data_IF_344229651011
#
_entry.id   IF_344229651011
#
_cell.length_a   1.000
_cell.length_b   1.000
_cell.length_c   1.000
_cell.angle_alpha   90.00
_cell.angle_beta   90.00
_cell.angle_gamma   90.00
#
_symmetry.space_group_name_H-M   'P 1'
#
loop_
_entity.id
_entity.type
_entity.pdbx_description
1 polymer ?
#
# COMPACT_ATOMS: atom_id res chain seq x y z
N UNK A 1 -2.32 1.44 -12.21
CA UNK A 1 -3.45 1.82 -13.78
C UNK A 1 -3.89 0.50 -14.17
N UNK A 2 -5.18 0.72 -14.29
CA UNK A 2 -5.79 0.24 -14.86
C UNK A 2 -6.95 1.21 -15.54
N UNK A 3 -7.84 1.49 -16.77
CA UNK A 3 -9.26 2.33 -17.85
C UNK A 3 -9.94 2.66 -16.71
N UNK A 4 -9.90 4.06 -16.84
CA UNK A 4 -11.30 4.42 -16.28
C UNK A 4 -12.01 4.53 -17.66
N UNK A 5 -12.95 3.10 -17.88
CA UNK A 5 -14.44 3.31 -18.59
C UNK A 5 -15.53 3.39 -17.93
N UNK A 6 -15.68 4.67 -18.47
CA UNK A 6 -17.35 4.85 -17.65
C UNK A 6 -18.59 4.46 -18.49
N UNK A 7 -18.93 3.20 -17.40
CA UNK A 7 -20.06 2.60 -17.77
C UNK A 7 -21.61 3.47 -17.46
N UNK A 8 -22.40 4.04 -18.33
CA UNK A 8 -23.30 4.59 -18.01
C UNK A 8 -24.52 3.79 -17.35
N UNK A 9 -25.06 3.64 -16.27
CA UNK A 9 -26.03 3.17 -15.57
C UNK A 9 -27.47 4.08 -15.83
N UNK A 10 -28.05 3.56 -16.67
CA UNK A 10 -29.71 4.04 -17.03
C UNK A 10 -30.47 2.98 -16.00
N UNK A 11 -31.20 3.52 -15.14
CA UNK A 11 -32.26 3.25 -14.01
C UNK A 11 -33.70 3.44 -14.55
N UNK A 12 -34.57 3.18 -14.14
CA UNK A 12 -35.55 1.68 -14.21
C UNK A 12 -36.61 1.59 -14.98
N UNK A 13 -36.77 0.57 -15.13
CA UNK A 13 -38.48 0.90 -15.64
C UNK A 13 -38.81 -0.33 -14.68
N UNK A 14 -39.80 -0.10 -14.03
CA UNK A 14 -41.12 -1.71 -13.23
C UNK A 14 -41.84 -1.59 -13.93
N UNK A 15 -42.21 -2.73 -13.84
CA UNK A 15 -43.63 -3.40 -14.53
C UNK A 15 -43.86 -4.80 -13.75
N UNK A 16 -44.69 -4.66 -13.00
CA UNK A 16 -45.10 -5.66 -12.74
C UNK A 16 -45.91 -7.14 -13.52
N UNK A 17 -45.34 -8.36 -12.65
CA UNK A 17 -45.96 -9.92 -12.86
C UNK A 17 -45.75 -10.77 -12.09
N UNK A 18 -46.60 -11.56 -11.72
CA UNK A 18 -47.08 -12.68 -10.65
C UNK A 18 -46.39 -13.84 -10.79
N UNK A 19 -45.37 -15.05 -10.45
CA UNK A 19 -45.64 -16.11 -11.01
C UNK A 19 -44.48 -17.05 -9.84
N UNK A 20 -44.77 -17.59 -9.06
CA UNK A 20 -43.59 -18.04 -8.07
C UNK A 20 -43.91 -19.53 -8.38
N UNK A 21 -42.66 -20.20 -9.11
CA UNK A 21 -42.93 -22.03 -9.42
C UNK A 21 -41.16 -21.72 -8.84
N UNK A 22 -41.00 -22.77 -7.92
CA UNK A 22 -39.89 -23.40 -7.41
C UNK A 22 -39.57 -23.61 -8.46
N UNK A 23 -38.54 -23.74 -8.81
CA UNK A 23 -38.01 -24.66 -9.60
C UNK A 23 -36.29 -24.17 -10.03
N UNK A 24 -35.39 -25.57 -9.29
CA UNK A 24 -33.91 -25.56 -9.06
C UNK A 24 -33.20 -24.51 -10.00
N UNK A 25 -32.46 -23.78 -9.36
CA UNK A 25 -31.59 -22.68 -9.36
C UNK A 25 -29.79 -23.09 -9.08
N UNK A 26 -29.87 -24.60 -9.12
CA UNK A 26 -28.23 -24.48 -8.70
C UNK A 26 -26.79 -23.56 -9.35
N UNK A 27 -26.69 -22.17 -8.59
CA UNK A 27 -26.42 -21.37 -9.14
C UNK A 27 -25.01 -21.84 -8.91
N UNK A 28 -24.42 -22.21 -9.52
CA UNK A 28 -22.21 -22.72 -9.38
C UNK A 28 -21.98 -20.94 -9.78
N UNK A 29 -21.75 -20.10 -8.59
CA UNK A 29 -20.97 -18.95 -9.35
C UNK A 29 -19.62 -19.43 -9.39
N UNK A 30 -19.49 -19.55 -10.70
CA UNK A 30 -18.00 -19.87 -11.18
C UNK A 30 -17.71 -18.58 -10.90
N UNK A 31 -16.91 -18.05 -9.98
CA UNK A 31 -15.63 -16.95 -9.86
C UNK A 31 -14.93 -16.65 -11.03
N UNK A 32 -15.15 -15.94 -11.96
CA UNK A 32 -14.24 -16.15 -13.15
C UNK A 32 -12.31 -15.71 -12.36
N UNK A 33 -11.66 -16.71 -12.92
CA UNK A 33 -10.23 -16.85 -12.63
C UNK A 33 -9.91 -15.20 -12.55
N UNK A 34 -9.77 -14.83 -11.17
CA UNK A 34 -8.98 -13.64 -11.31
C UNK A 34 -7.38 -13.24 -11.63
N UNK A 35 -7.19 -12.43 -12.51
CA UNK A 35 -6.30 -12.08 -12.98
C UNK A 35 -4.96 -11.90 -12.02
N UNK A 36 -3.96 -12.94 -12.19
CA UNK A 36 -3.08 -12.89 -10.63
C UNK A 36 -2.40 -11.41 -11.19
N UNK A 37 -2.84 -10.65 -9.95
CA UNK A 37 -1.64 -9.35 -10.25
C UNK A 37 -0.71 -9.59 -10.47
N UNK A 38 0.08 -8.66 -11.30
CA UNK A 38 1.29 -8.42 -11.94
C UNK A 38 2.33 -8.29 -10.62
N UNK A 39 3.77 -9.20 -10.47
CA UNK A 39 4.57 -9.25 -9.58
C UNK A 39 4.90 -7.60 -9.37
N UNK A 40 5.12 -6.83 -8.35
CA UNK A 40 5.93 -5.31 -8.12
C UNK A 40 7.47 -5.38 -8.68
N UNK A 41 7.69 -6.48 -8.57
CA UNK A 41 9.19 -7.02 -9.10
C UNK A 41 9.14 -6.24 -10.69
N UNK A 42 8.41 -6.79 -11.33
CA UNK A 42 8.30 -6.33 -13.08
C UNK A 42 8.30 -5.11 -13.09
N UNK A 43 6.87 -4.54 -12.17
CA UNK A 43 6.66 -3.37 -12.63
C UNK A 43 7.83 -2.29 -11.96
N UNK A 44 8.49 -2.58 -11.09
CA UNK A 44 9.69 -1.64 -10.92
C UNK A 44 10.57 -1.71 -12.03
N UNK A 45 11.19 -3.63 -12.22
CA UNK A 45 11.88 -3.43 -13.57
C UNK A 45 11.68 -2.36 -14.81
N UNK A 46 10.77 -2.39 -15.21
CA UNK A 46 9.91 -1.76 -16.20
C UNK A 46 10.21 -0.26 -15.61
N UNK A 47 10.08 0.42 -14.50
CA UNK A 47 9.81 1.55 -14.13
C UNK A 47 11.45 2.17 -14.35
N UNK A 48 12.11 1.24 -14.27
CA UNK A 48 13.85 1.37 -13.92
C UNK A 48 13.84 1.51 -15.62
N UNK A 49 13.50 0.80 -16.24
CA UNK A 49 14.48 0.53 -17.76
C UNK A 49 13.60 1.50 -18.75
N UNK A 50 12.35 2.40 -17.86
CA UNK A 50 12.04 3.29 -18.86
C UNK A 50 12.63 5.00 -18.43
N UNK A 51 13.53 4.71 -16.75
CA UNK A 51 13.76 5.51 -16.54
C UNK A 51 15.41 5.88 -17.24
N UNK A 52 16.01 4.30 -17.48
CA UNK A 52 17.36 4.21 -18.14
C UNK A 52 17.20 4.92 -19.47
N UNK A 53 15.89 4.47 -20.60
CA UNK A 53 15.61 4.93 -21.63
C UNK A 53 15.99 6.37 -22.14
N UNK A 54 15.21 7.20 -20.86
CA UNK A 54 15.04 8.77 -20.75
C UNK A 54 16.30 9.61 -20.21
N UNK A 55 17.57 8.53 -19.70
CA UNK A 55 18.56 9.18 -18.97
C UNK A 55 18.20 10.01 -17.56
N UNK A 56 17.04 9.84 -17.34
CA UNK A 56 16.58 10.76 -15.85
C UNK A 56 17.15 10.23 -14.56
N UNK A 57 18.34 10.73 -14.41
CA UNK A 57 19.38 11.07 -12.88
C UNK A 57 18.42 11.68 -11.94
N UNK A 58 17.43 12.14 -12.24
CA UNK A 58 16.55 12.56 -10.69
C UNK A 58 15.46 11.48 -10.63
N UNK A 59 15.64 10.30 -11.18
CA UNK A 59 14.45 9.12 -11.03
C UNK A 59 15.16 7.76 -10.63
N UNK A 60 16.88 7.71 -11.30
CA UNK A 60 17.87 7.10 -10.56
C UNK A 60 18.81 7.38 -10.03
N UNK A 61 18.99 8.49 -9.33
CA UNK A 61 20.23 9.05 -8.76
C UNK A 61 21.18 9.62 -9.63
N UNK A 62 22.01 10.49 -9.28
CA UNK A 62 22.59 11.37 -9.74
C UNK A 62 24.41 10.48 -9.81
N UNK A 63 24.52 9.31 -8.75
CA UNK A 63 25.92 8.35 -9.63
C UNK A 63 25.65 7.33 -9.28
N UNK A 64 26.22 6.37 -9.42
CA UNK A 64 26.27 4.82 -9.49
C UNK A 64 25.76 4.19 -7.78
N UNK A 65 26.24 4.67 -6.94
CA UNK A 65 26.26 4.75 -5.69
C UNK A 65 24.88 4.96 -5.43
N UNK A 66 24.01 5.85 -6.05
CA UNK A 66 22.38 6.64 -5.10
C UNK A 66 21.72 5.60 -6.43
N UNK A 67 22.04 4.59 -7.37
CA UNK A 67 21.52 4.05 -8.20
C UNK A 67 21.45 2.57 -7.18
N UNK A 68 22.47 1.92 -7.07
CA UNK A 68 22.36 0.97 -6.00
C UNK A 68 21.07 1.18 -5.09
N UNK A 69 21.44 2.31 -4.04
CA UNK A 69 20.34 2.80 -2.81
C UNK A 69 18.78 2.27 -3.73
N UNK A 70 18.77 3.13 -4.75
CA UNK A 70 17.53 3.04 -5.59
C UNK A 70 17.16 1.81 -5.63
N UNK A 71 17.73 1.17 -5.82
CA UNK A 71 17.40 -0.45 -6.20
C UNK A 71 17.30 -1.33 -4.98
N UNK A 72 17.96 -0.90 -3.85
CA UNK A 72 17.78 -1.48 -2.63
C UNK A 72 16.60 -1.33 -2.02
N UNK A 73 16.21 0.18 -1.78
CA UNK A 73 15.51 0.09 -1.49
C UNK A 73 13.92 -0.27 -2.02
N UNK A 74 13.90 -0.13 -3.35
CA UNK A 74 13.17 -0.78 -4.40
C UNK A 74 12.96 -2.26 -3.78
N UNK A 75 14.05 -3.25 -3.42
CA UNK A 75 13.73 -4.64 -2.82
C UNK A 75 12.86 -4.34 -1.77
N UNK A 76 13.29 -3.62 -0.94
CA UNK A 76 12.93 -3.26 0.50
C UNK A 76 11.65 -2.95 0.39
N UNK A 77 10.49 -2.42 -0.43
CA UNK A 77 9.42 -2.37 -1.03
C UNK A 77 8.71 -3.19 -1.78
N UNK A 78 8.97 -3.97 -2.06
CA UNK A 78 8.82 -5.33 -2.76
C UNK A 78 8.49 -6.74 -1.51
N UNK A 79 9.94 -6.74 -0.65
CA UNK A 79 9.19 -7.06 0.81
C UNK A 79 7.98 -6.99 1.20
N UNK A 80 8.18 -5.42 1.31
CA UNK A 80 7.16 -4.92 2.73
C UNK A 80 5.69 -5.06 1.79
N UNK A 81 5.27 -5.03 0.48
CA UNK A 81 4.34 -5.31 -0.43
C UNK A 81 3.00 -6.28 -0.33
N UNK A 82 3.96 -7.50 0.08
CA UNK A 82 3.20 -8.74 0.74
C UNK A 82 2.32 -8.63 1.44
N UNK A 83 2.89 -8.05 2.87
CA UNK A 83 1.76 -8.25 3.97
C UNK A 83 1.51 -7.06 4.44
N UNK A 84 1.40 -6.11 3.47
CA UNK A 84 0.66 -4.65 2.97
C UNK A 84 -0.80 -4.94 2.65
N UNK A 85 -0.56 -5.80 1.54
CA UNK A 85 -1.69 -5.89 0.24
C UNK A 85 -2.35 -7.11 0.81
N UNK A 86 -1.76 -8.29 1.79
CA UNK A 86 -2.86 -9.10 2.76
C UNK A 86 -3.79 -7.72 3.73
N UNK A 87 -3.10 -7.41 4.00
CA UNK A 87 -3.89 -6.15 4.82
C UNK A 87 -4.90 -5.25 4.42
N UNK A 88 -4.58 -4.68 2.59
CA UNK A 88 -5.30 -3.81 2.12
C UNK A 88 -6.17 -4.44 1.20
N UNK A 89 -5.73 -5.77 0.26
CA UNK A 89 -6.21 -6.71 -0.23
C UNK A 89 -7.32 -7.24 0.30
N UNK A 90 -8.42 -7.07 0.82
CA UNK A 90 -9.58 -8.33 1.45
C UNK A 90 -9.85 -9.09 0.14
N UNK A 91 -10.28 -10.68 0.38
CA UNK A 91 -11.29 -11.63 -0.36
C UNK A 91 -10.11 -11.73 -1.23
N UNK A 92 -9.08 -11.89 -1.24
CA UNK A 92 -7.71 -11.12 -2.58
C UNK A 92 -8.41 -10.89 -3.76
N UNK A 93 -8.59 -9.61 -3.28
CA UNK A 93 -8.21 -8.14 -3.70
C UNK A 93 -10.02 -8.05 -4.72
N UNK A 94 -10.61 -8.86 -4.20
CA UNK A 94 -12.24 -8.62 -4.66
C UNK A 94 -12.40 -6.97 -4.81
N UNK A 95 -12.38 -6.43 -3.85
CA UNK A 95 -12.67 -4.87 -4.00
C UNK A 95 -11.77 -4.33 -4.37
N UNK A 96 -10.79 -4.28 -4.79
CA UNK A 96 -9.37 -3.47 -5.10
C UNK A 96 -9.48 -2.58 -6.27
N UNK A 97 -10.42 -2.82 -7.60
CA UNK A 97 -11.18 -1.83 -8.57
C UNK A 97 -12.23 -1.33 -7.98
N UNK A 98 -12.62 -1.78 -7.00
CA UNK A 98 -14.12 -0.44 -6.20
C UNK A 98 -13.51 0.52 -5.84
N UNK A 99 -14.47 1.71 -5.63
CA UNK A 99 -14.21 3.12 -4.92
C UNK A 99 -13.64 3.10 -3.47
N UNK A 100 -12.77 4.32 -3.74
CA UNK A 100 -12.34 4.27 -2.05
C UNK A 100 -12.62 4.05 -1.03
N UNK A 101 -14.66 4.51 -0.76
CA UNK A 101 -15.18 4.29 0.41
C UNK A 101 -15.51 2.81 -0.02
N UNK A 102 -15.94 2.50 -0.72
CA UNK A 102 -16.07 0.66 -0.39
C UNK A 102 -14.66 0.49 -0.17
N UNK A 103 -13.51 0.36 -1.16
CA UNK A 103 -12.32 -0.33 -0.20
C UNK A 103 -12.24 -0.50 1.28
N UNK A 104 -12.08 0.53 1.37
CA UNK A 104 -12.51 1.43 3.42
C UNK A 104 -13.67 0.48 3.87
N UNK A 105 -14.58 0.44 3.15
CA UNK A 105 -15.43 -0.09 4.46
C UNK A 105 -15.07 -1.90 4.38
N UNK A 106 -14.83 -2.11 3.11
CA UNK A 106 -14.00 -3.69 3.22
C UNK A 106 -12.63 -3.87 3.93
N UNK A 107 -11.92 -2.92 3.91
CA UNK A 107 -10.46 -3.74 4.75
C UNK A 107 -10.68 -3.23 5.95
N UNK A 108 -12.00 -2.58 6.25
CA UNK A 108 -12.48 -1.90 7.79
C UNK A 108 -12.55 -3.77 8.09
N UNK A 109 -13.87 -4.18 7.61
CA UNK A 109 -14.25 -5.44 8.19
C UNK A 109 -13.68 -6.75 7.96
N UNK A 110 -12.16 -6.47 7.53
CA UNK A 110 -11.19 -7.35 7.15
C UNK A 110 -10.07 -7.51 8.34
N UNK A 111 -9.96 -6.34 8.85
CA UNK A 111 -9.62 -5.93 9.88
C UNK A 111 -9.79 -6.39 11.38
N UNK A 112 -10.76 -6.63 11.23
CA UNK A 112 -11.76 -7.61 12.71
C UNK A 112 -11.29 -8.83 12.46
N UNK A 113 -10.53 -9.51 11.72
CA UNK A 113 -10.18 -10.86 11.39
C UNK A 113 -8.66 -11.07 11.88
N UNK A 114 -8.24 -12.03 12.29
CA UNK A 114 -6.80 -12.35 12.46
C UNK A 114 -5.95 -12.34 11.53
N UNK A 115 -6.37 -12.66 10.19
CA UNK A 115 -5.21 -12.47 9.54
C UNK A 115 -4.66 -11.23 9.05
N UNK A 116 -5.26 -10.21 8.96
CA UNK A 116 -5.53 -9.05 8.94
C UNK A 116 -4.23 -8.51 10.03
N UNK A 117 -4.42 -8.79 11.00
CA UNK A 117 -3.49 -8.74 12.76
C UNK A 117 -2.07 -9.06 12.12
N UNK A 118 -2.19 -10.18 11.79
CA UNK A 118 -1.16 -11.17 11.27
C UNK A 118 -0.27 -10.37 10.17
N UNK A 119 -0.93 -9.88 9.27
CA UNK A 119 -0.25 -9.29 8.34
C UNK A 119 0.19 -7.90 8.91
N UNK A 120 -0.51 -7.23 9.84
CA UNK A 120 0.09 -6.13 10.42
C UNK A 120 1.62 -6.54 11.36
N UNK A 121 1.16 -7.44 12.05
CA UNK A 121 2.64 -7.66 12.69
C UNK A 121 3.27 -8.36 11.96
N UNK A 122 3.41 -8.72 10.41
CA UNK A 122 4.22 -9.02 9.91
C UNK A 122 5.37 -7.96 9.21
N UNK A 123 4.33 -7.12 8.77
CA UNK A 123 4.73 -5.53 8.14
C UNK A 123 5.40 -4.52 9.01
N UNK A 124 4.98 -4.76 10.54
CA UNK A 124 5.59 -3.94 11.34
C UNK A 124 6.72 -3.95 11.62
N UNK A 125 8.04 -4.91 11.49
CA UNK A 125 9.27 -5.00 11.67
C UNK A 125 9.76 -3.89 10.93
N UNK A 126 9.43 -3.72 9.24
CA UNK A 126 9.77 -3.39 8.22
C UNK A 126 9.23 -1.16 8.46
N UNK A 127 8.15 -1.49 8.49
CA UNK A 127 7.77 -0.15 8.85
C UNK A 127 8.41 0.59 9.72
N UNK A 128 9.16 0.07 10.99
CA UNK A 128 9.44 0.65 11.83
C UNK A 128 10.62 0.76 11.27
N UNK A 129 11.64 0.08 10.53
CA UNK A 129 12.87 0.53 10.29
C UNK A 129 13.15 1.18 9.01
N UNK A 130 11.61 1.49 8.08
CA UNK A 130 12.00 2.59 7.31
C UNK A 130 11.82 3.52 8.40
N UNK A 131 10.80 3.81 8.88
CA UNK A 131 10.69 5.07 10.02
C UNK A 131 11.52 5.50 10.84
N UNK A 132 12.34 4.66 11.40
CA UNK A 132 13.66 5.07 12.13
C UNK A 132 14.82 5.64 10.62
N UNK A 133 14.97 4.78 9.52
CA UNK A 133 15.50 5.49 8.36
C UNK A 133 15.36 6.73 8.53
N UNK A 134 14.10 7.28 7.90
CA UNK A 134 13.68 8.29 7.50
C UNK A 134 13.92 9.51 9.13
N UNK A 135 13.61 8.75 10.26
CA UNK A 135 13.75 10.07 11.30
C UNK A 135 15.40 9.84 11.39
N UNK A 136 16.15 9.55 11.38
CA UNK A 136 17.72 9.37 11.14
C UNK A 136 18.33 10.13 10.02
N UNK A 137 17.74 10.13 8.85
CA UNK A 137 18.60 10.26 7.70
C UNK A 137 18.66 11.75 7.69
N UNK A 138 18.11 12.69 8.45
CA UNK A 138 18.04 14.21 8.71
C UNK A 138 18.11 15.38 7.61
N UNK A 139 18.88 14.61 5.56
CA UNK A 139 19.54 15.45 5.26
C UNK A 139 18.37 15.69 4.10
N UNK A 140 17.14 15.52 4.17
CA UNK A 140 15.77 15.86 3.71
C UNK A 140 14.70 15.01 3.33
N UNK A 141 13.50 15.40 2.52
CA UNK A 141 12.44 14.65 2.94
C UNK A 141 11.74 13.84 2.74
N UNK A 142 12.94 13.20 1.48
CA UNK A 142 13.56 11.98 0.87
C UNK A 142 14.18 10.63 1.16
N UNK A 143 13.97 9.77 0.73
CA UNK A 143 14.94 8.63 1.09
C UNK A 143 16.54 8.40 0.32
N UNK A 144 16.44 9.68 0.01
CA UNK A 144 18.06 9.67 -0.50
C UNK A 144 18.29 11.34 -0.26
N UNK A 145 17.55 12.05 1.03
CA UNK A 145 17.76 13.34 1.56
C UNK A 145 17.14 13.97 0.71
N UNK A 146 17.77 15.01 0.21
CA UNK A 146 16.73 16.48 -0.89
C UNK A 146 15.86 15.72 -2.20
N UNK A 147 17.26 14.83 -2.41
CA UNK A 147 16.49 14.44 -4.05
C UNK A 147 15.20 12.91 -3.80
N UNK A 148 14.27 13.36 -4.79
CA UNK A 148 13.53 12.34 -4.85
C UNK A 148 13.52 11.45 -6.04
N UNK A 149 13.46 10.07 -5.94
CA UNK A 149 13.58 9.19 -6.72
C UNK A 149 12.60 8.15 -7.04
N UNK A 150 12.79 7.45 -8.18
CA UNK A 150 11.76 6.05 -8.33
C UNK A 150 11.79 5.43 -6.64
N UNK A 151 12.79 5.23 -6.18
CA UNK A 151 12.73 4.67 -4.74
C UNK A 151 11.46 5.25 -3.56
N UNK A 152 11.19 6.32 -3.60
CA UNK A 152 10.61 7.13 -3.29
C UNK A 152 8.53 6.93 -3.70
N UNK A 153 8.79 6.75 -5.17
CA UNK A 153 7.28 6.67 -6.38
C UNK A 153 7.00 5.11 -5.77
N UNK A 154 8.14 4.25 -5.65
CA UNK A 154 7.90 3.18 -5.36
C UNK A 154 7.29 2.62 -3.68
N UNK A 155 8.10 3.08 -2.89
CA UNK A 155 7.51 3.59 -1.79
C UNK A 155 6.09 3.60 -1.46
N UNK A 156 5.68 5.09 -2.15
CA UNK A 156 4.61 5.46 -1.71
C UNK A 156 3.77 4.77 -2.36
N UNK A 157 3.50 4.41 -3.45
CA UNK A 157 2.80 3.17 -4.00
C UNK A 157 2.48 2.07 -2.93
N UNK A 158 3.28 1.55 -2.04
CA UNK A 158 3.41 0.63 -1.66
C UNK A 158 2.96 0.66 -0.27
N UNK A 159 2.87 1.59 0.24
CA UNK A 159 2.73 1.91 1.98
C UNK A 159 0.98 2.79 2.07
N UNK A 160 0.96 3.07 0.39
CA UNK A 160 -0.04 4.75 0.96
C UNK A 160 -1.76 3.84 1.01
N UNK A 161 -1.71 2.69 0.29
CA UNK A 161 -3.00 1.80 0.56
C UNK A 161 -3.44 1.29 2.40
N UNK A 162 -2.08 1.06 2.64
CA UNK A 162 -2.55 0.50 4.07
C UNK A 162 -2.56 2.03 4.82
N UNK A 163 -2.26 3.02 5.02
CA UNK A 163 -2.52 4.16 5.81
C UNK A 163 -3.63 5.01 5.60
N UNK A 164 -4.04 4.69 4.34
CA UNK A 164 -5.61 4.69 3.71
C UNK A 164 -6.44 4.43 4.35
N UNK A 165 -6.13 3.11 4.05
CA UNK A 165 -7.38 1.76 4.77
C UNK A 165 -7.56 1.38 5.77
N UNK A 166 -6.08 0.95 6.23
CA UNK A 166 -6.01 -0.46 7.02
C UNK A 166 -5.47 0.49 8.43
N UNK A 167 -4.42 1.56 9.01
CA UNK A 167 -3.49 1.70 9.91
C UNK A 167 -4.49 3.22 10.53
N UNK A 168 -4.84 2.73 11.33
CA UNK A 168 -6.24 3.50 12.63
C UNK A 168 -5.26 4.76 13.54
N UNK A 169 -5.67 5.89 13.29
CA UNK A 169 -5.26 6.98 14.31
C UNK A 169 -3.75 6.22 15.56
N UNK A 170 -4.47 5.42 16.35
CA UNK A 170 -3.77 4.69 17.12
C UNK A 170 -2.48 3.78 16.60
N UNK A 171 -2.39 3.01 15.54
CA UNK A 171 -1.59 2.75 15.12
C UNK A 171 -0.95 3.45 14.29
N UNK A 172 -1.11 3.78 13.36
CA UNK A 172 -0.16 5.16 12.59
C UNK A 172 0.26 6.52 13.21
N UNK A 173 -0.07 6.67 13.91
CA UNK A 173 0.79 7.44 15.39
C UNK A 173 2.22 7.07 15.65
N UNK A 174 2.43 5.87 15.05
CA UNK A 174 3.23 5.26 15.84
C UNK A 174 4.82 5.48 14.24
N UNK A 175 4.52 5.57 13.38
CA UNK A 175 5.07 6.20 12.10
C UNK A 175 5.63 7.45 11.67
N UNK A 176 6.03 8.24 12.53
CA UNK A 176 5.98 9.70 12.41
C UNK A 176 6.46 10.55 11.57
N UNK A 177 7.74 9.76 11.02
CA UNK A 177 8.58 9.94 9.64
C UNK A 177 7.99 9.19 8.73
N UNK A 178 7.51 8.48 8.08
CA UNK A 178 7.07 7.79 7.48
C UNK A 178 5.77 8.63 6.60
N UNK A 179 4.95 9.10 7.97
CA UNK A 179 3.92 10.38 7.85
C UNK A 179 4.28 11.76 6.95
N UNK A 180 5.79 12.35 7.68
CA UNK A 180 6.07 13.66 7.29
C UNK A 180 6.62 12.90 5.70
N UNK A 181 7.50 12.04 5.34
CA UNK A 181 8.05 11.69 3.78
C UNK A 181 6.24 11.23 3.09
N UNK A 182 6.07 10.60 3.20
CA UNK A 182 4.42 10.50 2.46
C UNK A 182 4.00 12.19 2.23
N UNK A 183 3.73 12.75 3.14
CA UNK A 183 2.87 14.09 2.86
C UNK A 183 4.26 15.00 2.13
N UNK A 184 5.56 14.66 1.97
CA UNK A 184 6.39 15.44 0.75
C UNK A 184 6.30 14.81 -0.36
N UNK A 185 6.37 13.33 -0.59
CA UNK A 185 6.20 13.35 -1.56
C UNK A 185 4.92 13.37 -2.16
N UNK A 186 3.72 13.35 -1.60
CA UNK A 186 2.22 13.53 -2.03
C UNK A 186 2.13 14.69 -3.26
N UNK A 187 3.28 15.99 -2.81
CA UNK A 187 3.46 17.26 -3.27
C UNK A 187 3.82 17.18 -4.89
N UNK A 188 4.65 15.50 -4.85
CA UNK A 188 5.55 15.63 -6.23
C UNK A 188 4.26 15.38 -7.02
N UNK A 189 4.15 16.22 -8.59
CA UNK A 189 3.82 15.57 -9.51
C UNK A 189 3.03 14.68 -10.00
N UNK A 190 3.66 13.51 -10.26
CA UNK A 190 3.54 12.06 -10.17
C UNK A 190 2.14 11.88 -9.77
N UNK A 191 1.78 12.13 -8.59
CA UNK A 191 0.96 11.78 -7.56
C UNK A 191 -0.35 13.27 -7.26
N UNK A 192 -0.33 13.85 -8.24
CA UNK A 192 -1.42 14.61 -8.75
C UNK A 192 -2.72 13.84 -9.26
N UNK A 193 -2.88 12.79 -9.90
CA UNK A 193 -3.81 12.34 -10.55
C UNK A 193 -4.71 11.12 -8.99
N UNK A 194 -3.92 11.57 -7.74
CA UNK A 194 -4.73 10.97 -6.78
C UNK A 194 -5.18 12.09 -6.08
N UNK A 195 -5.13 13.34 -6.43
CA UNK A 195 -5.65 14.74 -5.79
C UNK A 195 -4.06 14.97 -5.13
N UNK A 196 -2.70 14.98 -4.80
CA UNK A 196 -1.87 15.34 -4.11
C UNK A 196 -1.76 15.40 -2.31
N UNK A 197 -1.54 15.83 -1.78
CA UNK A 197 -1.23 15.95 -0.44
C UNK A 197 -2.63 16.49 0.24
N UNK A 198 -3.40 16.96 -0.65
CA UNK A 198 -4.76 17.31 -0.09
C UNK A 198 -6.07 15.92 -0.44
N UNK A 199 -5.76 15.42 -1.90
CA UNK A 199 -6.64 14.52 -2.23
C UNK A 199 -6.44 12.57 -1.07
N UNK A 200 -5.25 12.68 -0.37
CA UNK A 200 -5.32 11.74 0.72
C UNK A 200 -6.06 11.87 2.11
N UNK A 201 -6.77 11.15 2.31
CA UNK A 201 -7.44 10.65 3.34
C UNK A 201 -7.53 9.77 4.38
N UNK A 202 -6.71 9.74 5.60
CA UNK A 202 -6.37 8.34 6.03
C UNK A 202 -7.51 8.00 6.68
N UNK A 203 -7.45 6.33 7.27
CA UNK A 203 -8.69 5.68 7.84
C UNK A 203 -8.81 6.59 8.87
N UNK A 204 -9.92 6.14 9.80
CA UNK A 204 -10.59 6.28 11.07
C UNK A 204 -11.77 5.78 11.66
N UNK A 205 -11.66 4.54 12.53
CA UNK A 205 -12.76 4.31 12.62
C UNK A 205 -13.31 3.92 14.13
N UNK A 206 -14.34 3.75 14.68
CA UNK A 206 -14.46 3.57 15.93
C UNK A 206 -13.41 3.50 16.87
N UNK A 207 -13.49 3.96 18.10
CA UNK A 207 -11.97 3.98 19.14
C UNK A 207 -11.98 2.27 19.30
N UNK A 208 -13.37 1.78 19.66
CA UNK A 208 -13.41 0.24 20.35
C UNK A 208 -12.67 -0.58 19.04
N UNK A 209 -12.96 -0.52 17.32
CA UNK A 209 -12.29 -1.55 16.70
C UNK A 209 -10.90 -1.03 16.27
N UNK A 210 -10.53 0.42 16.70
CA UNK A 210 -9.11 0.76 16.51
C UNK A 210 -8.27 -0.07 17.74
N UNK A 211 -8.93 -0.07 18.58
CA UNK A 211 -8.05 -0.60 19.93
C UNK A 211 -7.96 -1.89 20.10
N UNK A 212 -9.60 -2.60 19.76
CA UNK A 212 -9.00 -3.89 19.09
C UNK A 212 -8.29 -5.01 18.08
N UNK A 213 -8.21 -3.75 17.05
CA UNK A 213 -7.54 -4.25 15.81
C UNK A 213 -6.12 -4.08 16.35
N UNK A 214 -5.61 -2.64 17.18
CA UNK A 214 -4.11 -2.61 17.43
C UNK A 214 -3.92 -3.93 18.41
N UNK A 215 -4.34 -3.99 19.39
CA UNK A 215 -4.37 -5.17 20.48
C UNK A 215 -4.10 -6.51 20.04
N UNK A 216 -5.47 -6.84 18.77
CA UNK A 216 -4.89 -8.26 18.42
C UNK A 216 -3.11 -8.26 17.16
N UNK A 217 -3.07 -6.72 16.85
CA UNK A 217 -1.81 -7.03 16.13
C UNK A 217 -0.41 -6.80 17.03
N UNK A 218 -0.65 -6.30 17.91
CA UNK A 218 0.52 -6.49 19.21
C UNK A 218 0.92 -8.03 19.55
N UNK A 219 -0.75 -8.60 20.22
CA UNK A 219 -0.13 -10.16 20.49
C UNK A 219 0.42 -10.65 19.43
N UNK A 220 -0.27 -11.01 18.05
CA UNK A 220 0.02 -11.42 16.82
C UNK A 220 1.48 -11.20 16.67
N UNK A 221 1.92 -9.88 16.73
CA UNK A 221 3.54 -9.57 16.88
C UNK A 221 4.40 -10.37 17.93
N UNK A 222 3.95 -10.90 19.53
CA UNK A 222 4.83 -11.24 20.14
C UNK A 222 4.25 -12.65 19.86
N UNK A 223 3.83 -13.43 19.06
CA UNK A 223 3.67 -14.66 19.13
C UNK A 223 4.84 -15.04 17.73
N UNK A 224 5.25 -14.16 16.90
CA UNK A 224 5.85 -14.33 16.02
C UNK A 224 7.38 -14.72 16.25
N UNK A 225 8.05 -15.92 15.76
CA UNK A 225 9.20 -16.19 15.96
C UNK A 225 10.45 -15.55 15.49
N UNK A 226 11.37 -15.53 16.82
CA UNK A 226 12.35 -14.27 16.28
C UNK A 226 12.81 -14.57 14.53
N UNK A 227 12.63 -13.33 14.10
CA UNK A 227 12.95 -12.80 12.69
C UNK A 227 14.01 -12.85 12.09
N UNK A 228 14.67 -13.24 11.08
CA UNK A 228 15.88 -12.29 10.37
C UNK A 228 15.74 -11.39 10.40
N UNK A 229 16.88 -10.63 10.71
CA UNK A 229 17.04 -8.90 10.99
C UNK A 229 16.32 -8.21 9.23
N UNK A 230 15.46 -7.51 9.38
CA UNK A 230 14.82 -6.36 8.58
C UNK A 230 16.00 -5.79 7.68
N UNK A 231 16.79 -6.08 6.57
CA UNK A 231 18.07 -5.62 6.29
C UNK A 231 17.36 -3.99 5.63
N UNK A 232 17.90 -2.98 6.43
CA UNK A 232 17.32 -1.71 5.44
C UNK A 232 18.45 -1.12 4.35
N UNK A 233 18.47 -0.57 3.81
CA UNK A 233 19.31 -0.10 2.84
C UNK A 233 20.37 0.67 3.14
N UNK A 234 21.70 1.35 3.25
CA UNK A 234 22.16 2.17 4.40
C UNK A 234 23.10 2.93 2.93
N UNK A 235 22.96 4.34 3.31
CA UNK A 235 24.12 5.20 2.88
C UNK A 235 25.51 4.73 2.94
N UNK A 236 26.26 4.49 2.41
CA UNK A 236 27.86 4.18 2.76
C UNK A 236 28.24 5.29 3.18
N UNK A 237 28.89 5.67 4.01
CA UNK A 237 29.53 6.77 4.99
C UNK A 237 30.81 6.88 3.69
N UNK A 238 30.65 8.21 3.05
CA UNK A 238 31.86 8.88 2.36
C UNK A 238 32.53 9.65 3.04
N UNK A 239 33.57 9.00 3.88
CA UNK A 239 34.75 10.15 4.48
C UNK A 239 35.50 10.80 3.90
#
# INVERSE_FOLDING_TARGET
>A
WPSCVVARVTGPQTDDGEGLSAEERGSTCTTPPRAEPVPLQDDIQKAEELARDQRSADLLGRSDADLVLVREWSRFFCQLSGPLRQLTSPNRGLFDEQPAHVRAAAVRGHCALPAAAQALASARPALRALDNYLAETGSGPFLLGEERTLADIVGVCVVLDAFRLALPGPVRCRYGAILRWLSACLKLDAFECIGGAEGVEFCAWPAEEEEAFKTRADEALAKLPSRAAVVVPRRGRHG
#
